data_IF_831047539044
#
_entry.id   IF_831047539044
#
_cell.length_a   1.000
_cell.length_b   1.000
_cell.length_c   1.000
_cell.angle_alpha   90.00
_cell.angle_beta   90.00
_cell.angle_gamma   90.00
#
_symmetry.space_group_name_H-M   'P 1'
#
loop_
_entity.id
_entity.type
_entity.pdbx_description
1 polymer ?
#
# COMPACT_ATOMS: atom_id res chain seq x y z
N UNK A 1 19.79 -4.72 53.26
CA UNK A 1 20.18 -4.06 52.15
C UNK A 1 20.34 -5.26 50.93
N UNK A 2 20.26 -6.25 51.04
CA UNK A 2 19.94 -7.60 50.21
C UNK A 2 19.18 -7.82 49.34
N UNK A 3 17.84 -7.92 50.58
CA UNK A 3 16.60 -8.30 49.84
C UNK A 3 16.08 -6.77 48.58
N UNK A 4 16.68 -5.60 48.50
CA UNK A 4 16.58 -4.67 47.50
C UNK A 4 17.55 -5.34 46.47
N UNK A 5 18.29 -5.42 46.30
CA UNK A 5 19.37 -6.34 45.63
C UNK A 5 18.26 -7.34 44.95
N UNK A 6 18.13 -8.82 45.73
CA UNK A 6 17.65 -9.73 44.82
C UNK A 6 16.20 -9.43 44.42
N UNK A 7 15.70 -8.85 44.98
CA UNK A 7 14.34 -7.90 43.88
C UNK A 7 14.97 -7.41 42.97
N UNK A 8 15.81 -6.75 42.67
CA UNK A 8 15.80 -5.99 41.33
C UNK A 8 16.79 -7.02 40.96
N UNK A 9 17.08 -7.58 40.85
CA UNK A 9 17.88 -8.93 40.11
C UNK A 9 16.58 -10.14 39.63
N UNK A 10 15.58 -10.24 40.49
CA UNK A 10 14.68 -10.88 39.90
C UNK A 10 13.48 -10.20 38.88
N UNK A 11 13.49 -8.89 39.07
CA UNK A 11 12.64 -7.88 38.06
C UNK A 11 13.42 -7.86 36.88
N UNK A 12 15.12 -7.81 36.60
CA UNK A 12 16.03 -7.29 35.82
C UNK A 12 16.02 -8.77 35.05
N UNK A 13 16.14 -9.76 35.53
CA UNK A 13 16.05 -11.28 34.81
C UNK A 13 14.58 -11.45 34.35
N UNK A 14 13.24 -11.20 34.80
CA UNK A 14 12.12 -11.49 34.59
C UNK A 14 11.52 -10.46 33.45
N UNK A 15 12.64 -9.28 32.95
CA UNK A 15 12.53 -7.71 32.02
C UNK A 15 12.75 -8.66 30.86
N UNK A 16 14.46 -8.62 30.91
CA UNK A 16 15.36 -9.74 30.22
C UNK A 16 14.78 -10.99 29.63
N UNK A 17 14.05 -11.95 30.68
CA UNK A 17 13.79 -12.89 29.25
C UNK A 17 12.23 -12.43 29.04
N UNK A 18 11.28 -11.71 29.33
CA UNK A 18 10.11 -11.10 28.60
C UNK A 18 10.52 -10.36 27.38
N UNK A 19 11.69 -9.59 27.01
CA UNK A 19 11.96 -9.07 26.03
C UNK A 19 12.89 -10.35 24.80
N UNK A 20 13.65 -10.59 25.68
CA UNK A 20 14.36 -11.69 25.08
C UNK A 20 12.96 -12.78 24.05
N UNK A 21 11.93 -13.80 24.60
CA UNK A 21 10.91 -14.25 24.32
C UNK A 21 9.88 -13.16 23.20
N UNK A 22 9.91 -12.07 23.35
CA UNK A 22 9.36 -11.26 22.43
C UNK A 22 9.97 -10.83 21.62
N UNK A 23 11.27 -10.95 20.97
CA UNK A 23 12.35 -10.65 20.09
C UNK A 23 12.61 -11.72 19.41
N UNK A 24 12.06 -13.24 19.90
CA UNK A 24 12.89 -14.52 19.88
C UNK A 24 10.83 -15.14 19.06
N UNK A 25 10.12 -13.98 19.34
CA UNK A 25 8.60 -14.41 18.55
C UNK A 25 8.80 -13.33 17.37
N UNK A 26 8.98 -12.56 17.69
CA UNK A 26 9.34 -11.81 16.30
C UNK A 26 9.99 -12.62 15.28
N UNK A 27 11.15 -12.76 15.54
CA UNK A 27 12.19 -13.55 14.60
C UNK A 27 11.77 -14.85 13.95
N UNK A 28 10.95 -15.64 14.82
CA UNK A 28 10.76 -16.48 14.27
C UNK A 28 9.53 -16.44 13.63
N UNK A 29 8.72 -15.59 13.74
CA UNK A 29 7.78 -15.21 12.85
C UNK A 29 8.17 -14.19 11.44
N UNK A 30 9.05 -13.72 11.60
CA UNK A 30 9.65 -12.97 10.18
C UNK A 30 9.95 -14.31 9.69
N UNK A 31 10.42 -15.18 10.05
CA UNK A 31 11.21 -16.14 9.17
C UNK A 31 10.25 -17.07 8.29
N UNK A 32 8.95 -17.19 9.57
CA UNK A 32 7.82 -17.73 8.81
C UNK A 32 6.81 -17.57 7.68
N UNK A 33 7.06 -15.82 7.99
CA UNK A 33 6.43 -14.99 7.18
C UNK A 33 7.20 -15.10 5.80
N UNK A 34 8.71 -15.26 5.93
CA UNK A 34 9.19 -15.27 4.54
C UNK A 34 9.30 -16.21 4.04
N UNK A 35 9.48 -17.79 5.06
CA UNK A 35 8.81 -18.68 4.28
C UNK A 35 7.71 -19.38 3.18
N UNK A 36 6.56 -18.56 3.78
CA UNK A 36 5.27 -18.85 3.38
C UNK A 36 5.16 -17.84 1.95
N UNK A 37 5.61 -16.15 2.05
CA UNK A 37 5.98 -15.76 0.92
C UNK A 37 6.83 -16.43 0.32
N UNK A 38 7.73 -16.68 0.30
CA UNK A 38 8.72 -17.71 -0.52
C UNK A 38 8.06 -19.35 -1.32
N UNK A 39 6.69 -19.72 -0.53
CA UNK A 39 6.12 -20.62 -1.02
C UNK A 39 4.89 -20.49 -2.00
N UNK A 40 4.21 -19.24 -1.81
CA UNK A 40 3.17 -18.51 -2.55
C UNK A 40 3.95 -17.84 -3.83
N UNK A 41 5.20 -17.28 -3.73
CA UNK A 41 5.73 -17.17 -5.28
C UNK A 41 6.19 -17.95 -6.14
N UNK A 42 6.34 -19.17 -5.28
CA UNK A 42 6.17 -21.05 -6.88
C UNK A 42 5.05 -21.11 -6.43
N UNK A 43 3.57 -20.73 -6.11
CA UNK A 43 2.13 -21.12 -6.49
C UNK A 43 1.83 -19.61 -7.62
N UNK A 44 2.38 -20.11 -9.00
CA UNK A 44 1.91 -18.96 -10.01
C UNK A 44 0.48 -18.25 -10.42
N UNK A 45 -0.45 -18.49 -9.28
CA UNK A 45 -1.47 -17.90 -9.28
C UNK A 45 -1.47 -16.77 -8.61
N UNK A 46 -0.36 -15.95 -8.03
CA UNK A 46 -0.16 -14.70 -7.65
C UNK A 46 0.26 -13.59 -8.09
N UNK A 47 -0.17 -12.50 -8.55
CA UNK A 47 0.49 -11.41 -9.19
C UNK A 47 1.46 -10.90 -7.70
N UNK A 48 2.68 -10.58 -8.33
CA UNK A 48 4.07 -9.89 -7.04
C UNK A 48 3.55 -8.64 -6.78
N UNK A 49 2.86 -7.54 -6.97
CA UNK A 49 2.24 -7.14 -6.07
C UNK A 49 0.93 -7.43 -5.33
N UNK A 50 0.37 -8.45 -5.39
CA UNK A 50 -0.52 -8.50 -4.19
C UNK A 50 0.23 -9.66 -3.21
N UNK A 51 1.79 -10.53 -3.72
CA UNK A 51 1.91 -11.23 -2.30
C UNK A 51 2.51 -9.93 -1.69
N UNK A 52 3.08 -9.55 -2.45
CA UNK A 52 4.06 -8.09 -1.20
C UNK A 52 3.01 -7.37 -0.22
N UNK A 53 1.82 -7.23 -0.87
CA UNK A 53 0.30 -6.47 -0.18
C UNK A 53 0.20 -7.93 0.60
N UNK A 54 -0.11 -8.97 0.52
CA UNK A 54 -0.22 -9.92 1.19
C UNK A 54 0.72 -10.33 2.87
N UNK A 55 1.48 -10.36 2.17
CA UNK A 55 3.15 -10.51 3.01
C UNK A 55 2.92 -9.21 4.25
N UNK A 56 2.88 -8.26 3.67
CA UNK A 56 2.68 -6.62 4.36
C UNK A 56 2.07 -6.53 5.13
N UNK A 57 0.48 -7.20 5.06
CA UNK A 57 -0.65 -7.26 6.01
C UNK A 57 -0.93 -8.54 7.13
N UNK A 58 0.15 -9.68 6.42
CA UNK A 58 0.27 -10.87 7.62
C UNK A 58 1.16 -9.94 8.58
N UNK A 59 2.57 -9.20 8.17
CA UNK A 59 3.27 -8.81 9.39
C UNK A 59 2.62 -7.77 10.25
N UNK A 60 1.88 -7.13 9.33
CA UNK A 60 0.85 -6.06 10.59
C UNK A 60 0.26 -6.71 11.24
N UNK A 61 -0.18 -7.45 10.62
CA UNK A 61 -1.78 -7.68 12.14
C UNK A 61 -0.72 -8.42 12.74
N UNK A 62 0.23 -9.67 12.90
CA UNK A 62 1.08 -10.26 13.91
C UNK A 62 1.54 -9.06 14.61
N UNK A 63 2.52 -8.02 14.00
CA UNK A 63 3.26 -7.18 15.22
C UNK A 63 1.94 -6.09 15.72
N UNK A 64 0.56 -5.96 15.22
CA UNK A 64 -0.45 -5.04 15.79
C UNK A 64 -0.93 -6.09 17.31
N UNK A 65 -1.39 -7.30 16.91
CA UNK A 65 -1.37 -8.88 17.86
C UNK A 65 -0.31 -8.44 19.30
N UNK A 66 0.93 -8.78 18.39
CA UNK A 66 2.13 -8.83 19.37
C UNK A 66 1.87 -7.92 20.65
N UNK A 67 1.75 -6.51 20.02
CA UNK A 67 2.22 -5.42 20.87
C UNK A 67 0.96 -4.78 21.30
N UNK A 68 -0.01 -5.55 21.20
CA UNK A 68 -1.40 -5.13 22.01
C UNK A 68 -1.96 -3.29 21.88
N UNK A 69 -1.53 -3.16 20.41
CA UNK A 69 -1.51 -1.66 19.97
C UNK A 69 -0.76 -0.46 20.27
N UNK A 70 0.35 -0.66 21.73
CA UNK A 70 1.12 0.30 22.52
C UNK A 70 1.98 0.86 21.52
N UNK A 71 2.38 0.43 20.52
CA UNK A 71 3.55 0.85 19.70
C UNK A 71 3.01 0.86 18.52
N UNK A 72 1.92 2.34 18.18
CA UNK A 72 1.67 2.07 16.84
C UNK A 72 2.74 3.16 15.63
N UNK A 73 3.64 3.80 16.63
CA UNK A 73 4.61 4.65 15.86
C UNK A 73 4.98 4.41 14.97
N UNK A 74 6.17 2.68 14.83
CA UNK A 74 6.76 2.04 14.11
C UNK A 74 5.64 1.69 13.21
N UNK A 75 4.19 1.54 12.94
CA UNK A 75 3.66 0.94 12.25
C UNK A 75 2.48 2.34 11.48
N UNK A 76 3.07 3.37 11.83
CA UNK A 76 2.93 4.78 11.26
C UNK A 76 3.82 5.19 9.43
N UNK A 77 3.27 4.60 8.44
CA UNK A 77 3.59 4.65 7.36
C UNK A 77 3.75 6.40 7.38
N UNK A 78 5.02 7.02 6.86
CA UNK A 78 5.20 7.77 6.52
C UNK A 78 5.11 8.02 5.19
N UNK A 79 4.21 9.07 4.80
CA UNK A 79 3.84 9.50 3.37
C UNK A 79 5.08 10.26 2.64
N UNK A 80 5.44 11.88 3.41
CA UNK A 80 6.06 12.07 3.06
C UNK A 80 7.50 11.50 2.27
N UNK A 81 8.29 10.63 3.30
CA UNK A 81 9.39 9.88 2.73
C UNK A 81 9.01 9.09 1.52
N UNK A 82 8.06 7.85 1.56
CA UNK A 82 7.48 7.74 0.21
C UNK A 82 7.84 8.61 -1.09
N UNK A 83 7.08 9.60 -0.92
CA UNK A 83 6.88 10.54 -1.78
C UNK A 83 8.00 11.50 -2.39
N UNK A 84 8.82 11.67 -1.07
CA UNK A 84 10.27 12.38 -1.58
C UNK A 84 11.17 11.44 -1.89
N UNK A 85 11.00 10.21 -1.77
CA UNK A 85 12.53 9.18 -1.60
C UNK A 85 12.42 8.55 -2.57
N UNK A 86 11.58 7.44 -2.07
CA UNK A 86 11.00 6.10 -3.53
C UNK A 86 10.15 6.67 -4.78
N UNK A 87 9.20 7.28 -4.35
CA UNK A 87 8.43 7.56 -5.97
C UNK A 87 9.57 8.16 -6.90
N UNK A 88 10.33 9.19 -6.82
CA UNK A 88 11.49 9.86 -7.77
C UNK A 88 11.79 8.57 -8.71
N UNK A 89 12.90 7.88 -7.98
CA UNK A 89 13.12 6.61 -8.37
C UNK A 89 13.19 5.94 -9.39
N UNK A 90 11.35 5.54 -9.04
CA UNK A 90 10.38 4.84 -9.47
C UNK A 90 10.12 4.95 -10.63
N UNK A 91 9.49 6.47 -10.75
CA UNK A 91 9.09 7.28 -11.82
C UNK A 91 10.13 7.58 -12.85
N UNK A 92 11.37 7.81 -12.45
CA UNK A 92 12.76 7.89 -13.41
C UNK A 92 12.86 6.54 -14.17
N UNK A 93 13.18 5.12 -13.51
CA UNK A 93 13.34 3.95 -13.77
C UNK A 93 11.98 3.92 -14.98
N UNK A 94 10.58 4.18 -14.74
CA UNK A 94 9.83 4.09 -15.16
C UNK A 94 9.79 4.28 -16.66
N UNK A 95 10.27 5.96 -16.47
CA UNK A 95 10.52 7.01 -18.04
C UNK A 95 11.46 6.94 -18.57
N UNK A 96 12.30 6.23 -18.03
CA UNK A 96 13.64 5.58 -18.60
C UNK A 96 13.46 4.83 -19.62
N UNK A 97 11.98 3.48 -19.61
CA UNK A 97 12.31 2.28 -20.29
C UNK A 97 11.44 2.76 -21.09
N UNK A 98 10.55 3.80 -21.07
CA UNK A 98 9.48 3.98 -22.11
C UNK A 98 10.13 4.57 -23.55
N UNK A 99 9.45 3.95 -25.18
CA UNK A 99 9.56 4.13 -25.95
C UNK A 99 9.35 5.67 -26.28
N UNK A 100 9.96 7.05 -25.86
CA UNK A 100 9.76 8.25 -25.89
C UNK A 100 9.22 8.52 -27.29
N UNK A 101 9.57 7.99 -28.54
CA UNK A 101 9.02 8.57 -29.77
C UNK A 101 7.36 8.47 -29.92
N UNK A 102 6.53 7.21 -29.51
CA UNK A 102 5.65 6.77 -30.05
C UNK A 102 4.37 7.21 -28.71
N UNK A 103 4.98 7.05 -27.60
CA UNK A 103 4.54 8.04 -26.07
C UNK A 103 4.35 9.65 -26.02
N UNK A 104 5.35 10.19 -26.46
CA UNK A 104 5.04 12.09 -26.48
C UNK A 104 4.15 12.27 -28.15
N UNK A 105 4.05 11.28 -28.83
CA UNK A 105 2.90 11.57 -29.86
C UNK A 105 1.69 11.72 -29.38
N UNK A 106 1.59 10.67 -28.70
CA UNK A 106 -0.25 10.14 -28.16
C UNK A 106 -0.36 10.76 -26.80
N UNK A 107 0.53 11.37 -25.89
CA UNK A 107 0.62 11.64 -24.63
C UNK A 107 -0.51 12.49 -24.18
N UNK A 108 -1.06 13.23 -24.78
CA UNK A 108 -2.44 13.57 -24.30
C UNK A 108 -3.75 13.74 -24.70
N UNK A 109 -3.88 12.35 -25.80
CA UNK A 109 -5.17 11.63 -25.60
C UNK A 109 -4.76 10.50 -24.73
N UNK A 110 -3.64 9.79 -24.41
CA UNK A 110 -3.50 8.97 -23.21
C UNK A 110 -3.69 9.38 -21.67
N UNK A 111 -3.36 10.75 -21.71
CA UNK A 111 -3.83 11.64 -19.92
C UNK A 111 -5.01 11.94 -20.39
N UNK A 112 -5.86 12.54 -21.04
CA UNK A 112 -6.89 12.68 -21.51
C UNK A 112 -7.86 11.04 -20.95
N UNK A 113 -7.97 9.97 -21.92
CA UNK A 113 -8.41 8.43 -21.27
C UNK A 113 -8.60 8.14 -19.79
N UNK A 114 -6.95 8.56 -19.31
CA UNK A 114 -6.66 8.43 -18.07
C UNK A 114 -7.38 8.84 -17.21
N UNK A 115 -7.59 10.55 -17.38
CA UNK A 115 -8.28 11.59 -16.42
C UNK A 115 -10.12 11.47 -16.87
N UNK A 116 -10.33 11.12 -17.78
CA UNK A 116 -11.54 10.86 -18.07
C UNK A 116 -12.16 9.52 -17.32
N UNK A 117 -11.04 8.66 -17.54
CA UNK A 117 -11.88 7.44 -17.06
C UNK A 117 -11.77 7.09 -15.84
N UNK A 118 -10.77 7.99 -14.86
CA UNK A 118 -10.91 7.71 -13.50
C UNK A 118 -11.92 9.16 -13.23
N UNK A 119 -12.26 9.92 -13.60
CA UNK A 119 -13.45 10.85 -13.22
C UNK A 119 -14.82 10.17 -13.70
N UNK A 120 -15.02 9.28 -14.36
CA UNK A 120 -15.81 8.52 -14.82
C UNK A 120 -16.06 7.06 -13.93
N UNK A 121 -15.15 6.19 -13.51
CA UNK A 121 -14.79 5.40 -12.22
C UNK A 121 -15.99 6.72 -11.13
N UNK A 122 -14.99 7.59 -10.76
CA UNK A 122 -15.49 7.94 -9.13
C UNK A 122 -16.75 8.08 -9.69
N UNK A 123 -17.50 8.59 -10.80
CA UNK A 123 -19.02 9.27 -10.95
C UNK A 123 -19.99 7.78 -10.75
N UNK A 124 -19.32 7.21 -11.19
CA UNK A 124 -19.87 5.44 -11.20
C UNK A 124 -20.25 4.61 -9.10
N UNK A 125 -18.68 5.03 -9.01
CA UNK A 125 -18.22 4.64 -7.88
C UNK A 125 -19.49 5.16 -6.71
N UNK A 126 -19.54 6.49 -6.79
CA UNK A 126 -20.06 7.29 -6.03
C UNK A 126 -21.38 7.51 -5.78
N UNK A 127 -22.17 6.96 -7.20
CA UNK A 127 -23.87 7.02 -7.08
C UNK A 127 -23.94 5.67 -6.78
N UNK A 128 -23.21 4.51 -7.17
CA UNK A 128 -23.27 3.47 -6.66
C UNK A 128 -23.39 2.73 -5.52
N UNK A 129 -22.30 3.69 -4.68
CA UNK A 129 -22.36 3.20 -3.52
C UNK A 129 -23.55 4.27 -2.40
N UNK A 130 -24.12 5.46 -3.49
CA UNK A 130 -25.32 6.13 -2.42
C UNK A 130 -26.55 5.09 -2.89
N UNK A 131 -26.53 4.82 -3.96
CA UNK A 131 -27.06 3.36 -4.02
C UNK A 131 -27.68 2.29 -3.30
N UNK A 132 -26.54 2.10 -3.46
CA UNK A 132 -26.20 0.09 -2.65
C UNK A 132 -26.20 0.71 -0.82
N UNK A 133 -25.76 1.55 -0.72
CA UNK A 133 -25.70 1.78 0.58
C UNK A 133 -26.88 2.10 1.46
N UNK A 134 -27.82 3.07 0.72
CA UNK A 134 -29.65 3.34 0.99
C UNK A 134 -30.44 2.23 1.05
N UNK A 135 -30.09 1.05 0.11
CA UNK A 135 -31.05 -0.17 0.37
C UNK A 135 -30.19 -0.93 1.31
N UNK A 136 -28.98 -0.66 2.11
CA UNK A 136 -28.90 -1.82 2.86
C UNK A 136 -29.08 -1.22 4.39
N UNK A 137 -30.11 -0.06 4.47
CA UNK A 137 -30.14 0.34 5.79
C UNK A 137 -29.30 0.55 6.72
N UNK A 138 -27.81 0.81 6.20
CA UNK A 138 -26.48 1.28 7.09
C UNK A 138 -26.93 2.66 7.26
N UNK A 139 -26.89 2.86 8.34
CA UNK A 139 -27.44 4.56 8.59
C UNK A 139 -26.64 5.85 8.03
N UNK A 140 -27.21 6.65 8.60
CA UNK A 140 -27.01 8.32 7.95
C UNK A 140 -25.70 8.59 7.74
N UNK A 141 -25.05 7.94 6.49
CA UNK A 141 -23.62 8.64 5.92
C UNK A 141 -23.74 9.95 4.78
N UNK A 142 -22.96 11.21 5.43
CA UNK A 142 -23.76 12.22 4.72
C UNK A 142 -23.13 12.31 3.34
N UNK A 143 -23.71 13.06 2.70
CA UNK A 143 -23.28 13.23 1.24
C UNK A 143 -21.54 13.27 0.65
N UNK A 144 -20.52 13.70 2.14
CA UNK A 144 -19.49 14.15 1.90
C UNK A 144 -18.93 12.51 2.21
N UNK A 145 -18.98 11.25 3.10
CA UNK A 145 -18.91 10.33 3.26
C UNK A 145 -18.65 9.42 1.21
N UNK A 146 -20.24 9.59 0.73
CA UNK A 146 -20.30 9.18 -0.24
C UNK A 146 -19.30 9.79 -1.72
N UNK A 147 -18.73 11.09 -1.47
CA UNK A 147 -17.64 11.45 -2.14
C UNK A 147 -16.71 11.08 -1.75
N UNK A 148 -16.13 10.98 -0.37
CA UNK A 148 -14.77 10.54 0.05
C UNK A 148 -14.67 8.84 -0.72
N UNK A 149 -15.78 7.60 -0.28
CA UNK A 149 -15.57 6.83 -0.86
C UNK A 149 -15.62 6.41 -2.19
N UNK A 150 -16.27 7.29 -3.32
CA UNK A 150 -16.30 7.65 -4.55
C UNK A 150 -14.36 8.36 -5.22
N UNK A 151 -14.06 9.08 -4.15
CA UNK A 151 -12.39 9.19 -3.88
C UNK A 151 -11.47 8.70 -4.09
N UNK A 152 -11.56 7.56 -2.53
CA UNK A 152 -10.70 6.82 -2.51
C UNK A 152 -10.62 6.17 -3.19
N UNK A 153 -11.49 5.43 -4.12
CA UNK A 153 -11.46 3.88 -4.83
C UNK A 153 -11.66 4.21 -5.98
N UNK A 154 -11.80 5.53 -6.85
CA UNK A 154 -11.43 5.81 -8.28
C UNK A 154 -10.23 6.14 -7.90
N UNK A 155 -9.43 6.69 -6.96
CA UNK A 155 -7.87 7.20 -7.07
C UNK A 155 -7.18 5.45 -7.41
N UNK A 156 -6.15 5.88 -9.03
CA UNK A 156 -5.58 4.46 -9.16
C UNK A 156 -4.37 4.03 -8.58
N UNK A 157 -3.65 3.37 -8.28
CA UNK A 157 -2.46 2.83 -7.38
C UNK A 157 -1.55 2.79 -9.23
N UNK A 158 -0.85 3.95 -9.58
CA UNK A 158 -0.55 4.26 -10.90
C UNK A 158 1.10 3.37 -10.42
N UNK A 159 1.80 3.16 -9.32
CA UNK A 159 2.79 2.71 -9.00
C UNK A 159 2.88 1.07 -9.17
N UNK A 160 1.75 0.71 -8.48
CA UNK A 160 1.78 -0.98 -8.16
C UNK A 160 1.46 -1.30 -9.86
N UNK A 161 0.92 -1.04 -10.64
CA UNK A 161 0.55 -1.33 -11.57
C UNK A 161 1.28 -0.96 -12.62
N UNK A 162 2.27 -0.08 -12.71
CA UNK A 162 3.61 0.15 -13.58
C UNK A 162 4.50 -1.71 -13.22
N UNK A 163 4.89 -1.88 -11.85
CA UNK A 163 5.72 -2.66 -12.09
C UNK A 163 5.06 -4.31 -12.35
N UNK A 164 4.18 -4.35 -12.49
CA UNK A 164 3.55 -5.65 -13.35
C UNK A 164 3.35 -5.60 -14.83
N UNK A 165 3.46 -4.34 -15.15
CA UNK A 165 3.43 -4.09 -16.52
C UNK A 165 4.18 -4.47 -17.66
N UNK A 166 4.40 -5.54 -18.29
CA UNK A 166 5.36 -5.19 -19.44
C UNK A 166 5.36 -4.20 -20.99
N UNK A 167 5.94 -3.21 -20.83
CA UNK A 167 6.32 -2.12 -22.16
C UNK A 167 6.23 -2.67 -23.40
N UNK A 168 7.27 -4.00 -23.94
CA UNK A 168 6.98 -4.70 -25.00
C UNK A 168 5.43 -5.73 -25.42
N UNK A 169 4.69 -5.87 -24.22
CA UNK A 169 3.79 -6.19 -24.79
C UNK A 169 2.45 -4.95 -24.75
N UNK A 170 2.51 -3.91 -23.95
CA UNK A 170 1.39 -3.10 -23.81
C UNK A 170 1.64 -1.62 -23.57
N UNK A 171 2.49 -1.39 -24.72
CA UNK A 171 2.98 0.19 -24.57
C UNK A 171 2.61 1.00 -24.22
N UNK A 172 1.10 1.29 -24.60
CA UNK A 172 -0.39 1.99 -24.79
C UNK A 172 -0.59 2.02 -22.77
N UNK A 173 -0.80 0.75 -22.41
CA UNK A 173 -1.43 1.19 -21.47
C UNK A 173 -0.04 1.49 -20.20
N UNK A 174 0.89 1.30 -20.35
CA UNK A 174 2.10 1.63 -19.58
C UNK A 174 2.03 2.78 -20.07
N UNK A 175 2.14 3.67 -20.64
CA UNK A 175 2.07 5.02 -21.03
C UNK A 175 0.94 5.78 -20.17
N UNK A 176 -0.70 5.01 -20.26
CA UNK A 176 -1.35 5.33 -19.79
C UNK A 176 -2.21 5.78 -18.48
N UNK A 177 -1.06 5.17 -17.56
CA UNK A 177 -1.06 4.10 -16.03
C UNK A 177 0.09 5.40 -15.39
N UNK A 178 1.40 5.23 -16.01
CA UNK A 178 2.19 6.83 -15.78
C UNK A 178 2.17 7.83 -15.91
N UNK A 179 1.28 8.09 -16.54
CA UNK A 179 1.07 9.78 -17.24
C UNK A 179 -0.61 9.67 -16.09
N UNK A 180 -1.04 8.94 -15.51
CA UNK A 180 -2.02 9.40 -15.08
C UNK A 180 -1.82 9.15 -13.84
N UNK A 181 -0.70 8.75 -13.14
CA UNK A 181 0.09 8.73 -11.47
C UNK A 181 0.79 9.81 -11.67
N UNK A 182 1.39 10.46 -12.34
CA UNK A 182 2.42 11.65 -12.55
C UNK A 182 1.47 12.69 -12.03
N UNK A 183 0.35 13.01 -13.14
CA UNK A 183 -0.97 13.84 -13.25
C UNK A 183 -1.39 14.19 -11.21
N UNK A 184 -1.29 12.64 -10.95
CA UNK A 184 -2.48 12.30 -9.75
C UNK A 184 -1.54 13.01 -8.47
N UNK A 185 -0.29 12.51 -8.26
CA UNK A 185 0.91 12.62 -7.49
C UNK A 185 1.43 14.04 -7.79
N UNK A 186 0.85 14.80 -8.54
CA UNK A 186 1.37 16.37 -8.64
C UNK A 186 0.22 17.37 -8.18
N UNK A 187 -1.12 16.90 -8.22
CA UNK A 187 -2.41 17.18 -7.54
C UNK A 187 -1.88 17.07 -6.08
N UNK A 188 -1.55 15.87 -5.85
CA UNK A 188 -2.37 15.60 -4.33
C UNK A 188 -0.72 16.09 -3.09
N UNK A 189 0.62 16.16 -3.49
CA UNK A 189 1.31 17.15 -2.90
C UNK A 189 0.88 18.91 -2.72
N UNK A 190 0.14 18.97 -1.49
CA UNK A 190 -0.38 19.98 -1.20
C UNK A 190 0.53 20.67 0.27
#
# INVERSE_FOLDING_TARGET
MEVSTLVRLGVRSATSEASVDSITLFVVLLCLCIVIGHLLEKARWMTESVTALLIGLCIGIVILLTTKGKSSHILVFNEDLFFIYLLPPIIFNAGFQVKKKRFFQNFMTITSLGAVGSLVSFVIIWLGSMHFFKNLDVGFLEMGDYLALGAIFSATDSVCTLQVLNQDETPLLYSLVFGEGVVNDATSVR
#
